data_IF_408880619992
#
_entry.id   IF_408880619992
#
_cell.length_a   1.000
_cell.length_b   1.000
_cell.length_c   1.000
_cell.angle_alpha   90.00
_cell.angle_beta   90.00
_cell.angle_gamma   90.00
#
_symmetry.space_group_name_H-M   'P 1'
#
loop_
_entity.id
_entity.type
_entity.pdbx_description
1 polymer ?
#
# COMPACT_ATOMS: atom_id res chain seq x y z
N UNK A 1 6.05 -7.33 -20.31
CA UNK A 1 6.94 -7.03 -19.10
C UNK A 1 6.74 -5.37 -18.84
N UNK A 2 6.96 -4.74 -19.53
CA UNK A 2 7.15 -3.01 -19.71
C UNK A 2 5.65 -2.73 -19.55
N UNK A 3 5.04 -2.41 -20.46
CA UNK A 3 3.60 -2.21 -20.59
C UNK A 3 2.56 -2.79 -19.16
N UNK A 4 2.89 -3.82 -18.69
CA UNK A 4 2.46 -4.32 -17.69
C UNK A 4 2.78 -3.52 -16.49
N UNK A 5 3.99 -3.73 -16.42
CA UNK A 5 4.40 -2.82 -15.21
C UNK A 5 4.13 -1.41 -15.07
N UNK A 6 3.95 -0.82 -16.14
CA UNK A 6 3.42 0.63 -16.43
C UNK A 6 2.12 1.02 -16.29
N UNK A 7 0.80 -0.34 -16.61
CA UNK A 7 -0.13 -0.36 -16.23
C UNK A 7 0.00 -0.55 -14.88
N UNK A 8 0.47 -1.29 -14.01
CA UNK A 8 0.30 -1.54 -12.72
C UNK A 8 0.74 -0.11 -11.86
N UNK A 9 1.84 -0.12 -12.19
CA UNK A 9 2.47 1.04 -11.53
C UNK A 9 1.20 2.91 -11.66
N UNK A 10 0.19 3.11 -12.60
CA UNK A 10 -0.66 3.82 -13.02
C UNK A 10 -1.85 3.87 -12.13
N UNK A 11 -2.41 2.05 -12.34
CA UNK A 11 -3.73 2.10 -11.70
C UNK A 11 -3.15 1.87 -10.09
N UNK A 12 -1.88 1.65 -9.13
CA UNK A 12 -1.82 1.93 -7.96
C UNK A 12 -1.55 3.52 -7.57
N UNK A 13 -0.59 3.82 -7.99
CA UNK A 13 -1.18 5.82 -8.03
C UNK A 13 -2.13 6.41 -8.42
N UNK A 14 -2.83 5.89 -9.43
CA UNK A 14 -4.13 6.70 -8.99
C UNK A 14 -5.60 6.09 -8.63
N UNK A 15 -5.06 4.66 -7.96
CA UNK A 15 -5.95 4.19 -6.70
C UNK A 15 -5.43 5.06 -5.80
N UNK A 16 -3.92 5.69 -4.86
CA UNK A 16 -3.56 5.97 -4.23
C UNK A 16 -4.05 6.99 -4.17
N UNK A 17 -4.51 8.45 -5.20
CA UNK A 17 -4.59 9.82 -5.21
C UNK A 17 -6.39 9.45 -4.57
N UNK A 18 -6.91 8.37 -5.10
CA UNK A 18 -8.33 8.48 -4.70
C UNK A 18 -8.68 7.96 -3.49
N UNK A 19 -7.56 6.45 -3.04
CA UNK A 19 -8.08 6.58 -1.19
C UNK A 19 -7.27 7.51 -0.25
N UNK A 20 -6.23 8.26 -0.63
CA UNK A 20 -5.68 8.78 0.10
C UNK A 20 -6.58 10.33 0.31
N UNK A 21 -7.16 10.85 -0.84
CA UNK A 21 -8.55 11.95 -1.01
C UNK A 21 -9.17 11.41 -0.07
N UNK A 22 -9.80 10.80 0.02
CA UNK A 22 -10.49 10.06 0.58
C UNK A 22 -10.84 9.72 2.06
N UNK A 23 -9.66 9.41 2.53
CA UNK A 23 -9.03 9.00 3.87
C UNK A 23 -9.01 10.17 4.37
N UNK A 24 -8.50 11.69 3.85
CA UNK A 24 -8.23 12.49 4.27
C UNK A 24 -10.04 13.41 4.91
N UNK A 25 -10.70 12.71 3.40
CA UNK A 25 -12.11 13.79 3.80
C UNK A 25 -12.73 12.81 5.32
N UNK A 26 -12.91 11.55 5.14
CA UNK A 26 -13.57 11.14 6.18
C UNK A 26 -12.48 11.18 7.66
N UNK A 27 -11.46 11.64 7.58
CA UNK A 27 -10.66 10.94 8.60
C UNK A 27 -10.11 9.87 8.91
N UNK A 28 -9.89 8.48 7.93
CA UNK A 28 -9.97 7.32 7.86
C UNK A 28 -8.67 6.95 8.40
N UNK A 29 -7.72 6.59 9.40
CA UNK A 29 -6.77 6.15 9.83
C UNK A 29 -6.51 4.69 8.58
N UNK A 30 -6.82 3.75 8.55
CA UNK A 30 -7.43 2.70 7.91
C UNK A 30 -6.91 2.80 6.51
N UNK A 31 -7.60 3.77 5.76
CA UNK A 31 -7.65 4.35 4.39
C UNK A 31 -5.95 5.05 4.05
N UNK A 32 -5.44 5.70 4.97
CA UNK A 32 -4.56 6.82 5.04
C UNK A 32 -3.27 5.49 5.09
N UNK A 33 -3.43 4.44 5.64
CA UNK A 33 -2.67 3.21 5.90
C UNK A 33 -2.50 2.02 4.61
N UNK A 34 -3.61 1.98 4.45
CA UNK A 34 -4.16 1.37 2.92
C UNK A 34 -3.00 2.09 2.19
N UNK A 35 -3.42 3.20 1.60
CA UNK A 35 -2.71 4.18 0.63
C UNK A 35 -1.45 4.10 0.79
N UNK A 36 -0.87 4.38 1.63
CA UNK A 36 1.06 4.09 1.77
C UNK A 36 1.37 3.01 1.24
N UNK A 37 0.57 1.87 0.59
CA UNK A 37 0.76 0.44 0.19
C UNK A 37 1.14 0.89 -1.16
N UNK A 38 -0.39 0.90 -1.86
CA UNK A 38 -0.36 1.82 -3.12
C UNK A 38 0.46 2.73 -3.35
N UNK A 39 0.83 3.33 -2.86
CA UNK A 39 1.89 4.41 -2.85
C UNK A 39 3.40 3.99 -3.38
N UNK A 40 3.68 2.75 -2.46
CA UNK A 40 5.33 1.85 -2.33
C UNK A 40 5.00 1.56 -3.78
N UNK A 41 4.12 0.49 -3.71
CA UNK A 41 3.73 -0.77 -5.09
C UNK A 41 3.74 0.04 -6.26
N UNK A 42 3.37 1.67 -6.19
CA UNK A 42 3.68 2.36 -7.64
C UNK A 42 5.24 2.64 -7.97
N UNK A 43 5.69 2.86 -6.62
CA UNK A 43 6.92 3.24 -6.62
C UNK A 43 8.03 2.39 -7.10
N UNK A 44 8.21 1.26 -6.35
CA UNK A 44 8.27 -0.19 -6.92
C UNK A 44 8.35 -0.02 -8.55
N UNK A 45 7.09 -0.58 -9.00
CA UNK A 45 7.01 -0.42 -10.42
C UNK A 45 7.34 0.71 -11.24
N UNK A 46 7.55 1.57 -10.84
CA UNK A 46 7.91 2.73 -11.02
C UNK A 46 9.85 2.71 -11.14
N UNK A 47 10.13 2.17 -10.59
CA UNK A 47 11.76 1.62 -10.32
C UNK A 47 11.92 0.43 -11.07
N UNK A 48 11.42 -0.33 -11.23
CA UNK A 48 11.44 -1.48 -12.10
C UNK A 48 11.31 -1.00 -13.33
N UNK A 49 10.50 0.14 -14.31
CA UNK A 49 10.78 0.64 -15.02
C UNK A 49 12.05 1.77 -15.67
N UNK A 50 12.29 2.25 -14.92
CA UNK A 50 13.57 3.10 -14.89
C UNK A 50 15.05 2.31 -14.86
N UNK A 51 14.60 0.90 -14.03
CA UNK A 51 15.61 -0.01 -14.16
C UNK A 51 16.34 -0.55 -15.58
N UNK A 52 15.18 -0.49 -16.52
CA UNK A 52 15.24 -1.28 -17.72
C UNK A 52 16.01 0.29 -18.81
N UNK A 53 16.23 1.25 -18.27
CA UNK A 53 16.61 2.13 -19.48
C UNK A 53 17.80 3.64 -18.68
N UNK A 54 18.16 3.48 -17.12
CA UNK A 54 18.69 4.57 -16.44
C UNK A 54 19.83 3.78 -15.95
N UNK A 55 21.04 4.85 -15.61
CA UNK A 55 22.25 4.30 -15.13
C UNK A 55 21.87 4.05 -13.68
N UNK A 56 22.85 3.30 -13.12
CA UNK A 56 22.57 2.80 -11.57
C UNK A 56 22.47 4.23 -10.40
N UNK A 57 23.40 5.21 -10.83
CA UNK A 57 23.82 6.64 -10.00
C UNK A 57 21.92 7.01 -10.03
N UNK A 58 21.58 7.29 -11.58
CA UNK A 58 19.73 7.73 -11.86
C UNK A 58 18.91 7.09 -10.84
N UNK A 59 19.00 5.85 -10.96
CA UNK A 59 18.16 4.66 -10.13
C UNK A 59 17.97 4.98 -8.60
N UNK A 60 19.39 5.04 -8.39
CA UNK A 60 19.61 5.26 -6.79
C UNK A 60 18.80 6.63 -6.40
N UNK A 61 19.03 7.71 -7.26
CA UNK A 61 18.43 9.12 -7.06
C UNK A 61 16.73 9.12 -6.98
N UNK A 62 16.45 8.21 -8.06
CA UNK A 62 14.89 8.12 -7.95
C UNK A 62 14.70 7.58 -6.96
N UNK A 63 15.55 6.49 -6.37
CA UNK A 63 14.64 5.37 -5.49
C UNK A 63 14.57 6.20 -4.03
N UNK A 64 16.06 7.32 -4.20
CA UNK A 64 15.44 8.05 -2.77
C UNK A 64 14.62 9.43 -2.68
N UNK A 65 14.61 9.65 -4.12
CA UNK A 65 12.94 10.39 -4.03
C UNK A 65 11.85 9.96 -3.71
N UNK A 66 11.55 8.76 -4.10
CA UNK A 66 10.32 8.17 -4.02
C UNK A 66 10.16 7.79 -2.47
N UNK A 67 11.41 6.84 -2.09
CA UNK A 67 11.56 6.97 -0.56
C UNK A 67 11.38 7.90 0.87
N UNK A 68 11.30 9.35 0.14
CA UNK A 68 11.49 10.20 0.76
C UNK A 68 9.47 10.92 0.68
N UNK A 69 8.90 10.91 -0.58
CA UNK A 69 7.75 10.97 -1.14
C UNK A 69 6.84 10.03 -0.33
N UNK A 70 7.26 8.35 -0.04
CA UNK A 70 6.23 7.50 0.94
C UNK A 70 6.40 7.71 2.46
N UNK A 71 7.08 8.74 2.98
CA UNK A 71 7.02 9.05 4.55
C UNK A 71 6.08 9.83 4.57
N UNK A 72 5.71 10.74 3.92
CA UNK A 72 4.76 11.70 3.97
C UNK A 72 3.40 11.13 4.75
N UNK A 73 2.75 10.45 3.04
CA UNK A 73 1.73 9.76 3.95
C UNK A 73 1.52 8.76 5.25
N UNK A 74 3.09 8.41 5.12
CA UNK A 74 3.20 7.47 6.51
C UNK A 74 3.44 8.26 7.81
N UNK A 75 3.57 9.16 7.49
CA UNK A 75 3.76 10.31 8.67
C UNK A 75 2.49 10.49 9.08
N UNK A 76 2.04 10.56 7.91
CA UNK A 76 -0.07 10.98 8.07
C UNK A 76 -0.50 10.01 9.23
N UNK A 77 -0.47 8.88 8.49
CA UNK A 77 -0.85 7.78 9.44
C UNK A 77 -1.01 7.76 10.96
N UNK A 78 0.14 8.15 11.28
CA UNK A 78 0.64 8.62 12.32
C UNK A 78 -0.13 9.59 12.97
N UNK A 79 -0.04 10.33 12.80
CA UNK A 79 -1.03 11.80 13.16
C UNK A 79 -2.28 11.30 13.65
N UNK A 80 -2.56 10.76 12.15
CA UNK A 80 -4.36 10.26 12.20
C UNK A 80 -4.21 9.45 13.39
N UNK A 81 -3.85 8.39 13.25
CA UNK A 81 -3.93 7.70 14.22
C UNK A 81 -3.72 8.00 16.05
N UNK A 82 -2.91 9.07 16.26
CA UNK A 82 -2.57 9.86 17.42
C UNK A 82 -3.78 11.24 17.80
N UNK A 83 -4.05 11.53 16.23
CA UNK A 83 -5.51 12.38 16.68
C UNK A 83 -6.72 11.65 16.96
N UNK A 84 -7.02 10.33 16.17
CA UNK A 84 -8.09 9.84 16.24
C UNK A 84 -7.74 9.33 17.47
N UNK A 85 -6.74 8.75 18.15
CA UNK A 85 -6.57 8.46 19.63
C UNK A 85 -6.99 9.52 21.22
N UNK A 86 -7.05 10.28 20.67
CA UNK A 86 -7.47 11.72 21.60
C UNK A 86 -8.85 12.23 21.53
N UNK A 87 -9.41 12.26 20.09
CA UNK A 87 -10.20 12.39 19.41
C UNK A 87 -11.41 11.59 18.96
N UNK A 88 -12.20 10.60 19.43
CA UNK A 88 -12.20 9.26 18.38
C UNK A 88 -13.81 9.91 17.97
N UNK A 89 -13.54 10.48 16.59
CA UNK A 89 -14.15 10.42 15.84
C UNK A 89 -14.50 9.74 14.55
N UNK A 90 -16.05 8.96 14.15
CA UNK A 90 -16.06 7.59 13.52
C UNK A 90 -16.14 8.47 12.00
N UNK A 91 -15.41 7.60 10.98
CA UNK A 91 -14.82 7.75 9.49
C UNK A 91 -16.62 7.53 8.62
N UNK A 92 -16.48 7.94 7.87
CA UNK A 92 -18.16 7.95 7.01
C UNK A 92 -17.93 6.56 6.40
N UNK A 93 -19.37 5.58 7.14
CA UNK A 93 -18.88 4.24 6.72
C UNK A 93 -18.55 3.51 5.14
N UNK A 94 -20.42 4.51 4.63
CA UNK A 94 -20.28 3.77 3.45
C UNK A 94 -19.22 4.09 2.52
N UNK A 95 -18.49 5.70 2.74
CA UNK A 95 -17.32 6.15 1.89
C UNK A 95 -15.88 5.22 2.00
N UNK A 96 -15.79 4.40 3.55
CA UNK A 96 -14.88 3.72 3.87
C UNK A 96 -14.87 2.51 3.13
N UNK A 97 -16.15 1.46 3.32
CA UNK A 97 -16.39 0.47 2.62
C UNK A 97 -16.34 0.47 1.05
N UNK A 98 -16.55 1.48 0.36
CA UNK A 98 -16.71 2.03 -1.36
C UNK A 98 -15.23 2.16 -1.32
N UNK A 99 -14.24 3.20 -0.90
CA UNK A 99 -12.97 3.33 -1.00
C UNK A 99 -12.03 1.41 -0.95
N UNK A 100 -12.25 0.81 0.54
CA UNK A 100 -11.69 -0.53 0.35
C UNK A 100 -12.07 -1.46 -0.78
N UNK A 101 -13.51 -1.30 -1.26
CA UNK A 101 -13.85 -2.42 -2.37
C UNK A 101 -13.07 -1.91 -3.43
N UNK A 102 -13.18 -0.76 -3.78
CA UNK A 102 -12.26 -0.38 -5.16
C UNK A 102 -11.00 -0.64 -4.85
N UNK A 103 -10.15 -0.57 -3.40
CA UNK A 103 -9.14 -0.94 -3.46
C UNK A 103 -8.79 -2.49 -3.97
N UNK A 104 -9.42 -3.32 -3.10
CA UNK A 104 -9.91 -4.85 -3.44
C UNK A 104 -9.42 -4.99 -4.94
N UNK A 105 -10.44 -4.07 -5.36
CA UNK A 105 -10.59 -4.49 -7.39
C UNK A 105 -9.20 -3.83 -7.59
N UNK A 106 -8.58 -2.80 -7.25
CA UNK A 106 -7.39 -2.89 -8.03
C UNK A 106 -6.55 -3.91 -7.80
N UNK A 107 -5.81 -3.62 -6.44
CA UNK A 107 -5.01 -4.85 -6.32
C UNK A 107 -5.20 -6.18 -6.99
N UNK A 108 -6.67 -6.76 -7.07
CA UNK A 108 -6.97 -8.26 -7.70
C UNK A 108 -6.50 -8.25 -8.98
N UNK A 109 -7.09 -6.46 -9.49
CA UNK A 109 -6.16 -6.32 -11.22
C UNK A 109 -5.01 -6.32 -11.19
N UNK A 110 -4.24 -5.44 -10.84
CA UNK A 110 -2.71 -5.77 -10.57
C UNK A 110 -2.50 -7.29 -10.04
N UNK A 111 -2.90 -8.07 -9.48
CA UNK A 111 -2.43 -8.82 -9.15
C UNK A 111 -2.07 -10.41 -10.50
N UNK A 112 -3.65 -9.31 -11.02
CA UNK A 112 -4.16 -11.03 -12.14
C UNK A 112 -3.37 -10.45 -13.14
N UNK A 113 -2.89 -9.19 -13.65
CA UNK A 113 -2.22 -8.89 -14.73
C UNK A 113 -0.54 -8.89 -14.26
N UNK A 114 0.04 -8.98 -13.91
CA UNK A 114 1.65 -9.67 -12.74
C UNK A 114 1.43 -10.95 -12.84
N UNK A 115 0.29 -11.91 -12.54
CA UNK A 115 0.33 -13.33 -13.12
C UNK A 115 0.50 -13.84 -14.20
N UNK A 116 0.26 -13.36 -15.37
CA UNK A 116 0.56 -13.57 -17.41
C UNK A 116 1.49 -13.32 -17.38
N UNK A 117 2.70 -13.09 -16.84
CA UNK A 117 3.95 -12.93 -17.00
C UNK A 117 4.40 -13.85 -16.11
N UNK A 118 3.82 -14.92 -15.77
CA UNK A 118 3.98 -16.12 -14.85
C UNK A 118 5.22 -17.53 -15.57
N UNK A 119 5.21 -17.21 -16.66
CA UNK A 119 5.88 -18.11 -18.10
C UNK A 119 6.82 -18.96 -17.35
N UNK A 120 7.60 -18.98 -16.02
CA UNK A 120 8.60 -19.50 -15.43
C UNK A 120 7.99 -19.43 -13.84
N UNK A 121 7.54 -20.99 -13.78
CA UNK A 121 7.31 -20.92 -12.45
C UNK A 121 8.51 -20.58 -11.69
N UNK A 122 8.22 -19.87 -9.87
CA UNK A 122 9.32 -20.06 -9.39
C UNK A 122 8.66 -18.98 -7.78
N UNK A 123 9.92 -18.80 -6.59
CA UNK A 123 9.67 -18.27 -5.54
C UNK A 123 9.03 -17.46 -5.71
N UNK A 124 9.18 -16.23 -7.13
CA UNK A 124 8.51 -14.72 -6.91
C UNK A 124 7.10 -15.04 -6.88
N UNK A 125 6.63 -16.39 -7.75
CA UNK A 125 5.22 -15.96 -8.19
C UNK A 125 4.29 -16.25 -7.06
N UNK A 126 4.88 -17.28 -5.87
CA UNK A 126 4.44 -17.29 -4.85
C UNK A 126 4.50 -16.15 -3.85
N UNK A 127 5.57 -15.25 -3.55
CA UNK A 127 5.11 -14.18 -3.28
C UNK A 127 4.21 -13.08 -3.96
N UNK A 128 4.15 -13.22 -4.71
CA UNK A 128 3.23 -12.15 -5.71
C UNK A 128 1.41 -12.47 -4.97
N UNK A 129 1.72 -13.82 -4.70
CA UNK A 129 0.23 -14.41 -4.63
C UNK A 129 -0.17 -14.39 -3.29
N UNK A 130 1.09 -14.30 -2.03
CA UNK A 130 1.14 -13.82 -0.61
C UNK A 130 1.01 -12.38 -0.32
N UNK A 131 1.70 -11.15 -1.26
CA UNK A 131 1.24 -9.91 -0.97
C UNK A 131 -0.01 -9.77 -2.08
N UNK A 132 -1.23 -10.02 -2.42
CA UNK A 132 -2.21 -10.02 -3.17
C UNK A 132 -3.31 -10.29 -1.95
N UNK A 133 -2.59 -11.57 -1.66
CA UNK A 133 -3.51 -12.21 -0.45
C UNK A 133 -3.22 -11.09 0.74
N UNK A 134 -2.57 -10.64 1.11
CA UNK A 134 -2.09 -9.90 2.21
C UNK A 134 -3.45 -8.44 2.36
N UNK A 135 -2.84 -8.11 1.17
CA UNK A 135 -3.78 -6.42 0.35
C UNK A 135 -5.34 -7.25 0.55
N UNK A 136 -5.79 -8.15 -0.10
CA UNK A 136 -7.05 -8.36 -0.37
C UNK A 136 -7.76 -8.69 1.34
N UNK A 137 -6.86 -9.07 2.53
CA UNK A 137 -6.99 -9.44 3.49
C UNK A 137 -7.14 -8.19 4.15
N UNK A 138 -6.04 -6.85 4.21
CA UNK A 138 -6.52 -5.48 4.43
C UNK A 138 -7.69 -4.73 4.11
N UNK A 139 -8.13 -5.09 2.63
CA UNK A 139 -9.28 -4.46 1.87
C UNK A 139 -10.24 -5.26 2.43
N UNK A 140 -10.18 -6.57 2.72
CA UNK A 140 -11.31 -7.11 3.24
C UNK A 140 -12.16 -6.27 4.86
N UNK A 141 -10.85 -6.42 5.38
CA UNK A 141 -10.87 -5.40 7.12
C UNK A 141 -11.55 -4.13 6.84
N UNK A 142 -10.97 -3.30 5.61
CA UNK A 142 -11.36 -2.36 6.07
C UNK A 142 -12.73 -2.12 5.91
N UNK A 143 -13.17 -2.68 4.72
CA UNK A 143 -14.79 -3.51 4.98
C UNK A 143 -15.85 -3.15 5.51
N UNK A 144 -15.33 -4.46 6.26
CA UNK A 144 -15.90 -4.83 7.44
C UNK A 144 -15.61 -3.67 8.79
N UNK A 145 -14.36 -2.88 8.61
CA UNK A 145 -14.27 -2.04 9.16
C UNK A 145 -15.72 -0.78 9.07
N UNK A 146 -15.56 -0.63 7.47
CA UNK A 146 -16.92 0.28 7.75
C UNK A 146 -18.55 -0.10 7.99
N UNK A 147 -18.33 -1.51 8.03
CA UNK A 147 -19.51 -1.96 8.38
C UNK A 147 -19.96 -1.77 9.88
N UNK A 148 -18.87 -2.26 10.69
CA UNK A 148 -18.65 -2.44 11.71
C UNK A 148 -18.82 -0.73 12.39
N UNK A 149 -18.40 0.58 11.69
CA UNK A 149 -18.24 1.45 11.86
C UNK A 149 -19.84 2.22 11.94
N UNK A 150 -20.88 1.56 10.76
CA UNK A 150 -22.23 1.39 10.77
C UNK A 150 -23.25 1.76 11.62
N UNK A 151 -22.46 0.17 12.56
CA UNK A 151 -23.51 -0.17 13.35
C UNK A 151 -23.17 0.54 15.16
N UNK A 152 -22.10 0.54 15.00
CA UNK A 152 -21.29 1.00 16.24
C UNK A 152 -20.90 2.17 16.31
N UNK A 153 -21.29 3.61 15.22
CA UNK A 153 -21.16 4.62 15.58
C UNK A 153 -19.16 5.41 16.02
N UNK A 154 -18.63 4.30 16.08
CA UNK A 154 -17.03 3.67 16.95
C UNK A 154 -15.74 4.63 16.08
N UNK A 155 -14.81 5.39 16.28
CA UNK A 155 -14.04 5.57 15.39
C UNK A 155 -13.03 4.33 16.02
N UNK A 156 -13.17 3.18 16.53
CA UNK A 156 -12.25 2.11 17.42
C UNK A 156 -11.94 1.31 16.17
N UNK A 157 -12.90 0.55 15.43
CA UNK A 157 -12.77 -0.33 14.36
C UNK A 157 -11.62 -0.03 13.53
N UNK A 158 -11.82 1.52 12.87
CA UNK A 158 -10.80 1.92 11.76
C UNK A 158 -9.57 2.47 12.55
N UNK A 159 -9.38 2.43 14.15
CA UNK A 159 -7.85 2.85 14.37
C UNK A 159 -7.66 1.08 14.61
N UNK A 160 -7.82 0.61 15.11
CA UNK A 160 -7.41 -0.50 15.37
C UNK A 160 -6.68 -1.68 13.98
N UNK A 161 -7.91 -1.42 12.77
CA UNK A 161 -7.32 -2.09 11.41
C UNK A 161 -6.11 -0.96 10.64
N UNK A 162 -6.10 0.16 10.87
CA UNK A 162 -5.30 0.99 10.60
C UNK A 162 -3.85 0.83 10.94
N UNK A 163 -3.98 0.55 12.55
CA UNK A 163 -2.26 0.44 12.82
C UNK A 163 -2.62 -0.97 12.37
N UNK A 164 -2.79 -2.23 12.51
CA UNK A 164 -2.65 -3.43 12.18
C UNK A 164 -1.88 -2.87 10.36
N UNK A 165 -3.06 -2.26 9.75
CA UNK A 165 -2.56 -2.37 8.64
C UNK A 165 -1.07 -1.44 8.19
N UNK A 166 -0.56 -0.55 9.13
CA UNK A 166 0.37 0.11 9.48
C UNK A 166 1.83 -0.84 9.76
N UNK A 167 1.23 -1.57 10.70
CA UNK A 167 2.78 -2.42 11.33
C UNK A 167 2.54 -3.36 10.31
N UNK A 168 1.83 -4.04 9.24
CA UNK A 168 2.00 -5.08 8.43
C UNK A 168 3.02 -4.30 7.26
N UNK A 169 2.52 -3.16 6.81
CA UNK A 169 3.69 -2.32 6.05
C UNK A 169 4.85 -1.88 6.41
N UNK A 170 5.06 -2.09 7.91
CA UNK A 170 6.25 -1.27 8.97
C UNK A 170 7.06 -3.04 8.91
N UNK A 171 6.49 -3.73 8.68
CA UNK A 171 7.25 -4.97 8.97
C UNK A 171 7.55 -5.43 7.31
N UNK A 172 6.93 -5.45 6.62
CA UNK A 172 7.20 -5.31 4.91
C UNK A 172 8.77 -4.46 4.58
N UNK A 173 8.61 -3.50 5.07
CA UNK A 173 9.23 -2.47 4.54
C UNK A 173 11.00 -2.73 5.77
N UNK A 174 10.47 -3.04 6.79
CA UNK A 174 12.21 -3.82 7.21
C UNK A 174 12.56 -5.08 6.90
N UNK A 175 12.06 -6.17 6.33
CA UNK A 175 12.00 -6.98 5.83
C UNK A 175 13.22 -7.35 4.44
N UNK A 176 12.60 -5.76 3.39
CA UNK A 176 13.11 -5.32 2.10
C UNK A 176 14.35 -5.01 3.02
N UNK A 177 14.45 -3.80 3.63
CA UNK A 177 15.67 -3.04 4.24
C UNK A 177 16.63 -4.38 4.79
N UNK A 178 16.46 -5.08 5.59
CA UNK A 178 17.49 -6.32 6.00
C UNK A 178 17.73 -7.24 4.84
N UNK A 179 16.95 -7.82 3.70
CA UNK A 179 17.65 -8.42 2.45
C UNK A 179 18.34 -7.11 1.71
N UNK A 180 18.03 -5.95 1.70
CA UNK A 180 18.98 -5.39 1.26
C UNK A 180 20.66 -5.09 1.28
N UNK A 181 20.58 -5.20 2.53
CA UNK A 181 21.75 -5.12 3.43
C UNK A 181 22.44 -6.30 4.02
N UNK A 182 21.73 -7.25 3.54
CA UNK A 182 22.50 -8.52 3.44
C UNK A 182 23.21 -8.55 2.44
N UNK A 183 22.43 -8.27 0.77
CA UNK A 183 23.00 -8.46 -0.21
C UNK A 183 24.26 -7.40 -0.48
N UNK A 184 24.16 -6.20 0.18
CA UNK A 184 25.29 -5.31 -0.16
C UNK A 184 26.80 -5.70 0.91
N UNK A 185 26.60 -6.24 1.93
CA UNK A 185 27.36 -7.23 2.74
C UNK A 185 27.67 -8.64 1.87
N UNK A 186 27.58 -9.46 0.99
CA UNK A 186 27.71 -10.00 0.36
C UNK A 186 28.55 -9.83 -1.18
N UNK A 187 28.38 -8.31 -1.38
CA UNK A 187 28.76 -8.21 -2.85
C UNK A 187 30.24 -7.07 -2.22
N UNK A 188 30.26 -7.11 -0.85
CA UNK A 188 31.53 -5.91 -0.43
C UNK A 188 32.79 -7.06 0.14
#
# INVERSE_FOLDING_TARGET
>A
MRRAVTIVAALNLGYFGVEFAVALEIGSVSLIADSVDFLEDASINLLILLALGFTPRAQARAGMALAAIILIPGLATLWMAWAKFWTPVAPAPVALSLAGAGALAVNVTCALILARFRSAGGSLTKAAFLSARNDAIANVAIIGTGLATALTLSAWPDLIVGLAIAAMNADAAREVWQAAREEARAAA
#
